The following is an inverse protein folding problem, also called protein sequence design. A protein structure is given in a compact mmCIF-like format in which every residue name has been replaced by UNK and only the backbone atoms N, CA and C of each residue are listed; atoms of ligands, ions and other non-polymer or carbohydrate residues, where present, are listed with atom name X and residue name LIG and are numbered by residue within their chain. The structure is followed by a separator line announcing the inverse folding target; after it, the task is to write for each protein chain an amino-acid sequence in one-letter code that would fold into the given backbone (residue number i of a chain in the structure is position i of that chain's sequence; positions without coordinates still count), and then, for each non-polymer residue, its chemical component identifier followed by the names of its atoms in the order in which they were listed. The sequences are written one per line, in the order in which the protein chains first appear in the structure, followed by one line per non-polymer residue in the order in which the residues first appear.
data_IF_465247351592
#
_entry.id   IF_465247351592
#
_cell.length_a   1.000
_cell.length_b   1.000
_cell.length_c   1.000
_cell.angle_alpha   90.00
_cell.angle_beta   90.00
_cell.angle_gamma   90.00
#
_symmetry.space_group_name_H-M   'P 1'
#
loop_
_entity.id
_entity.type
_entity.pdbx_description
1 polymer ?
#
# COMPACT_ATOMS: atom_id res chain seq x y z
N UNK A 1 34.92 7.83 -12.14
CA UNK A 1 33.55 8.22 -12.46
C UNK A 1 32.56 7.36 -11.58
N UNK A 2 32.56 7.63 -10.57
CA UNK A 2 31.71 6.80 -9.26
C UNK A 2 30.43 6.49 -9.83
N UNK A 3 29.32 5.38 -9.26
CA UNK A 3 28.35 4.52 -9.96
C UNK A 3 27.49 5.27 -9.48
N UNK A 4 27.55 6.18 -8.07
CA UNK A 4 26.74 6.99 -7.67
C UNK A 4 26.00 8.49 -8.32
N UNK A 5 26.68 8.62 -9.07
CA UNK A 5 26.35 10.11 -9.81
C UNK A 5 25.43 9.52 -10.92
N UNK A 6 25.46 8.19 -11.41
CA UNK A 6 24.28 8.23 -12.39
C UNK A 6 22.79 7.73 -11.87
N UNK A 7 22.58 7.59 -10.78
CA UNK A 7 21.37 7.41 -9.85
C UNK A 7 20.46 8.19 -9.48
N UNK A 8 21.72 9.13 -9.14
CA UNK A 8 21.02 10.21 -8.60
C UNK A 8 19.34 11.15 -9.18
N UNK A 9 19.22 11.33 -10.43
CA UNK A 9 18.44 11.76 -11.19
C UNK A 9 17.13 10.85 -11.80
N UNK A 10 17.17 9.36 -11.45
CA UNK A 10 16.19 8.61 -11.37
C UNK A 10 15.65 8.46 -9.96
N UNK A 11 16.27 8.36 -8.98
CA UNK A 11 15.58 8.07 -7.55
C UNK A 11 14.71 9.39 -7.57
N UNK A 12 14.82 10.33 -8.21
CA UNK A 12 13.71 12.05 -7.88
C UNK A 12 13.00 12.26 -8.63
N UNK A 13 12.80 10.85 -9.61
CA UNK A 13 11.85 10.63 -10.36
C UNK A 13 10.39 10.10 -10.06
N UNK A 14 9.16 10.90 -10.04
CA UNK A 14 8.10 10.30 -9.32
C UNK A 14 7.45 9.08 -10.43
N UNK A 15 7.15 8.31 -9.59
CA UNK A 15 7.06 7.03 -9.94
C UNK A 15 5.60 6.40 -10.49
N UNK A 16 4.92 7.31 -11.08
CA UNK A 16 3.64 7.10 -11.38
C UNK A 16 3.12 6.05 -12.04
N UNK A 17 3.74 5.50 -12.92
CA UNK A 17 3.15 4.26 -13.30
C UNK A 17 4.05 2.90 -12.65
N UNK A 18 3.80 1.79 -13.06
CA UNK A 18 3.96 0.20 -13.40
C UNK A 18 5.22 0.21 -13.88
N UNK A 19 5.13 0.92 -14.85
CA UNK A 19 6.78 0.74 -15.86
C UNK A 19 8.06 1.69 -15.16
N UNK A 20 7.88 2.70 -15.05
CA UNK A 20 8.65 3.19 -13.95
C UNK A 20 9.10 2.44 -12.67
N UNK A 21 7.90 2.03 -11.72
CA UNK A 21 8.63 1.40 -10.85
C UNK A 21 9.51 0.18 -11.67
N UNK A 22 9.05 -0.61 -11.99
CA UNK A 22 9.77 -1.55 -12.57
C UNK A 22 11.37 -1.14 -12.88
N UNK A 23 11.35 -0.62 -13.69
CA UNK A 23 12.71 0.24 -13.93
C UNK A 23 13.58 0.08 -13.20
N UNK A 24 12.86 1.01 -11.72
CA UNK A 24 13.40 1.56 -10.56
C UNK A 24 14.01 0.20 -10.19
N UNK A 25 13.06 -0.85 -10.23
CA UNK A 25 13.44 -1.94 -9.26
C UNK A 25 14.66 -2.90 -10.12
N UNK A 26 14.20 -2.87 -11.38
CA UNK A 26 15.70 -3.51 -12.43
C UNK A 26 16.47 -3.04 -11.78
N UNK A 27 16.98 -1.74 -11.77
CA UNK A 27 18.11 -1.49 -11.75
C UNK A 27 18.64 -1.28 -10.26
N UNK A 28 18.36 -1.60 -9.04
CA UNK A 28 18.28 -2.26 -7.88
C UNK A 28 18.32 -3.96 -7.30
N UNK A 29 17.85 -4.26 -8.52
CA UNK A 29 17.88 -5.85 -7.97
C UNK A 29 17.81 -6.48 -9.41
N UNK A 30 18.52 -6.51 -10.06
CA UNK A 30 18.95 -7.06 -11.68
C UNK A 30 18.59 -8.93 -11.82
N UNK A 31 19.08 -9.38 -10.53
CA UNK A 31 18.89 -11.11 -10.31
C UNK A 31 19.28 -11.14 -8.61
N UNK A 32 18.13 -12.36 -8.70
CA UNK A 32 17.65 -13.20 -6.83
C UNK A 32 19.47 -13.52 -6.51
N UNK A 33 19.97 -13.05 -5.21
CA UNK A 33 21.08 -13.49 -4.93
C UNK A 33 20.37 -15.14 -3.78
N UNK A 34 19.55 -14.36 -2.95
CA UNK A 34 19.34 -15.19 -1.80
C UNK A 34 17.52 -14.83 -1.61
N UNK A 35 17.11 -15.98 -0.69
CA UNK A 35 15.63 -15.27 -0.45
C UNK A 35 15.74 -14.22 0.80
N UNK A 36 14.87 -13.10 0.67
CA UNK A 36 14.72 -12.27 1.31
C UNK A 36 13.61 -11.17 1.06
N UNK A 37 12.76 -10.31 2.17
CA UNK A 37 12.37 -9.25 2.05
C UNK A 37 12.96 -7.74 1.74
N UNK A 38 12.87 -6.85 0.65
CA UNK A 38 13.15 -6.09 0.67
C UNK A 38 11.39 -5.06 0.61
N UNK A 39 12.40 -3.66 1.88
CA UNK A 39 11.07 -2.70 1.95
C UNK A 39 11.72 -1.47 1.38
N UNK A 40 10.83 -0.97 0.51
CA UNK A 40 11.61 0.67 -0.19
C UNK A 40 9.64 1.74 -0.06
N UNK A 41 10.48 2.57 0.21
CA UNK A 41 9.63 3.59 0.67
C UNK A 41 8.98 4.84 -0.18
N UNK A 42 7.86 5.25 -0.50
CA UNK A 42 7.65 6.70 -1.33
C UNK A 42 7.20 7.39 -0.94
N UNK A 43 7.26 8.53 -0.89
CA UNK A 43 6.47 9.77 -0.36
C UNK A 43 5.03 9.86 -1.13
N UNK A 44 4.61 11.25 -0.87
CA UNK A 44 3.05 11.37 -1.12
C UNK A 44 3.32 11.54 -2.75
N UNK A 45 4.00 11.94 -3.50
CA UNK A 45 4.33 12.40 -4.77
C UNK A 45 4.88 11.13 -5.44
N UNK A 46 5.01 10.39 -4.87
CA UNK A 46 5.34 8.90 -5.49
C UNK A 46 6.57 8.95 -5.68
N UNK A 47 7.90 9.68 -5.20
CA UNK A 47 9.13 9.51 -5.14
C UNK A 47 10.19 8.68 -4.42
N UNK A 48 10.83 7.67 -4.69
CA UNK A 48 11.37 7.03 -4.06
C UNK A 48 11.94 7.74 -2.38
N UNK A 49 11.84 7.18 -1.62
CA UNK A 49 13.07 7.98 -0.38
C UNK A 49 14.10 6.98 -0.22
N UNK A 50 15.34 7.40 0.03
CA UNK A 50 16.68 7.15 0.14
C UNK A 50 16.55 6.27 1.37
N UNK A 51 15.94 5.25 1.25
CA UNK A 51 15.75 4.27 2.62
C UNK A 51 15.23 2.75 1.62
N UNK A 52 15.76 1.71 2.22
CA UNK A 52 15.44 0.26 1.80
C UNK A 52 15.96 -0.30 2.62
N UNK A 53 14.92 -1.06 3.24
CA UNK A 53 15.30 -1.98 4.01
C UNK A 53 15.06 -3.41 4.02
N UNK A 54 16.20 -4.51 3.70
CA UNK A 54 16.05 -5.58 3.89
C UNK A 54 16.32 -6.52 5.23
N UNK A 55 14.87 -7.92 5.22
CA UNK A 55 14.48 -8.47 5.91
C UNK A 55 15.07 -10.23 5.29
N UNK A 56 16.37 -10.51 6.10
CA UNK A 56 17.40 -11.71 5.79
C UNK A 56 16.36 -13.28 6.02
N UNK A 57 16.26 -14.28 5.18
CA UNK A 57 15.84 -15.74 5.49
C UNK A 57 14.71 -15.96 6.21
N UNK A 58 13.78 -14.68 5.21
CA UNK A 58 12.00 -15.07 5.04
C UNK A 58 11.74 -16.29 4.76
N UNK A 59 10.73 -16.94 5.85
CA UNK A 59 10.39 -18.62 5.70
C UNK A 59 9.71 -18.64 4.39
N UNK A 60 9.17 -19.49 4.08
CA UNK A 60 7.92 -20.05 2.72
C UNK A 60 6.83 -19.65 3.07
N UNK A 61 6.46 -19.69 4.09
CA UNK A 61 5.27 -19.18 4.30
C UNK A 61 5.12 -17.89 5.49
N UNK A 62 4.79 -16.93 5.10
CA UNK A 62 4.84 -16.08 6.00
C UNK A 62 4.32 -15.82 7.19
N UNK A 63 4.54 -15.90 8.46
CA UNK A 63 4.56 -16.30 10.23
C UNK A 63 3.33 -14.72 10.13
N UNK A 64 2.26 -15.27 10.53
CA UNK A 64 1.47 -13.73 11.11
C UNK A 64 1.72 -12.95 11.89
N UNK A 65 2.21 -13.27 12.93
CA UNK A 65 2.96 -12.38 13.90
C UNK A 65 3.92 -11.74 13.79
N UNK A 66 5.21 -12.37 12.80
CA UNK A 66 6.09 -11.79 12.31
C UNK A 66 5.95 -10.89 11.37
N UNK A 67 4.97 -11.05 10.71
CA UNK A 67 4.20 -10.05 9.56
C UNK A 67 3.79 -9.00 10.91
N UNK A 68 2.84 -9.04 11.52
CA UNK A 68 2.24 -8.20 12.44
C UNK A 68 3.77 -7.25 12.86
N UNK A 69 4.79 -7.86 13.62
CA UNK A 69 5.29 -6.70 14.19
C UNK A 69 6.89 -5.94 13.05
N UNK A 70 6.70 -7.02 11.74
CA UNK A 70 6.82 -6.10 10.65
C UNK A 70 6.44 -5.18 10.25
N UNK A 71 5.05 -4.89 10.17
CA UNK A 71 4.03 -3.61 9.81
C UNK A 71 4.34 -2.31 10.72
N UNK A 72 4.37 -2.86 12.09
CA UNK A 72 4.60 -1.38 13.30
C UNK A 72 5.76 -1.61 12.81
N UNK A 73 6.98 -1.89 13.17
CA UNK A 73 8.48 -1.64 12.23
C UNK A 73 8.04 -0.77 10.62
N UNK A 74 7.38 -1.33 9.86
CA UNK A 74 7.40 -0.30 8.59
C UNK A 74 6.59 1.35 9.17
N UNK A 75 5.49 0.84 9.62
CA UNK A 75 4.70 2.33 10.13
C UNK A 75 5.28 2.99 10.75
N UNK A 76 6.31 2.77 11.67
CA UNK A 76 7.02 3.73 12.24
C UNK A 76 8.21 4.31 11.41
N UNK A 77 8.85 3.53 10.86
CA UNK A 77 9.95 4.43 9.61
C UNK A 77 8.88 4.84 8.47
N UNK A 78 7.83 5.20 8.28
CA UNK A 78 7.25 5.22 7.27
C UNK A 78 6.60 6.85 8.04
N UNK A 79 6.30 6.68 9.14
CA UNK A 79 5.90 8.28 10.40
C UNK A 79 7.52 8.86 10.09
N UNK A 80 8.63 8.55 10.55
CA UNK A 80 9.47 8.72 10.80
C UNK A 80 9.82 9.94 9.21
N UNK A 81 9.59 8.79 8.50
CA UNK A 81 10.18 9.40 6.63
C UNK A 81 9.21 10.27 5.98
N UNK A 82 8.39 10.43 6.69
CA UNK A 82 6.64 11.11 6.21
C UNK A 82 6.73 10.32 4.60
N UNK A 83 6.51 8.76 4.78
CA UNK A 83 6.46 7.95 3.52
C UNK A 83 5.08 7.82 3.33
N UNK A 84 4.36 7.98 2.40
CA UNK A 84 3.26 7.48 2.01
C UNK A 84 2.52 6.28 2.10
N UNK A 85 3.60 5.72 0.91
CA UNK A 85 3.51 4.21 0.38
C UNK A 85 4.98 3.50 0.78
N UNK A 86 4.99 2.13 0.71
CA UNK A 86 5.39 1.18 0.55
C UNK A 86 5.95 0.03 -0.81
N UNK A 87 6.60 -0.22 -1.10
CA UNK A 87 6.93 -1.35 -2.48
C UNK A 87 7.95 -2.80 -1.74
N UNK A 88 7.27 -3.57 -1.51
CA UNK A 88 7.55 -5.24 -1.50
C UNK A 88 8.40 -5.39 -2.22
N UNK A 89 9.40 -5.79 -2.25
CA UNK A 89 10.14 -6.89 -3.36
C UNK A 89 10.81 -7.86 -2.37
N UNK A 90 10.02 -9.41 -3.35
CA UNK A 90 10.26 -10.74 -2.43
C UNK A 90 11.05 -11.56 -3.44
N UNK A 91 12.78 -11.16 -2.70
CA UNK A 91 13.85 -11.78 -3.75
C UNK A 91 13.47 -13.07 -3.45
N UNK A 92 14.17 -14.27 -4.07
CA UNK A 92 14.24 -15.65 -4.26
C UNK A 92 14.76 -15.89 -5.31
N UNK A 93 15.90 -16.92 -5.47
CA UNK A 93 16.44 -17.90 -6.52
C UNK A 93 15.42 -18.54 -7.15
N UNK A 94 15.70 -18.91 -8.61
CA UNK A 94 15.07 -19.67 -9.18
C UNK A 94 14.17 -18.79 -10.31
N UNK A 95 13.37 -20.16 -11.62
CA UNK A 95 12.47 -19.61 -12.38
C UNK A 95 11.36 -18.45 -11.42
N UNK A 96 11.03 -17.22 -12.42
CA UNK A 96 9.48 -16.61 -12.67
C UNK A 96 8.60 -17.35 -11.99
N UNK A 97 8.80 -18.10 -12.31
CA UNK A 97 7.15 -19.13 -12.62
C UNK A 97 7.05 -18.88 -11.00
N UNK A 98 5.52 -18.40 -11.04
CA UNK A 98 4.96 -18.03 -9.07
C UNK A 98 4.61 -19.61 -9.22
N UNK A 99 5.69 -19.76 -7.20
CA UNK A 99 4.95 -20.98 -6.29
C UNK A 99 3.90 -20.43 -5.72
N UNK A 100 3.29 -21.26 -4.79
CA UNK A 100 2.72 -21.45 -3.61
C UNK A 100 2.86 -20.17 -2.37
N UNK A 101 4.32 -20.49 -2.64
CA UNK A 101 5.24 -19.29 -1.50
C UNK A 101 5.10 -17.67 -1.84
N UNK A 102 4.99 -17.66 -3.26
CA UNK A 102 4.93 -16.42 -3.59
C UNK A 102 3.48 -15.72 -3.44
N UNK A 103 2.38 -16.58 -3.58
CA UNK A 103 0.64 -15.75 -3.46
C UNK A 103 0.81 -16.01 -2.44
N UNK A 104 1.57 -16.86 -1.30
CA UNK A 104 1.05 -16.35 0.14
C UNK A 104 2.00 -15.65 0.77
N UNK A 105 3.10 -15.00 0.21
CA UNK A 105 4.03 -13.93 0.56
C UNK A 105 2.88 -12.85 0.24
N UNK A 106 2.63 -12.75 -1.31
CA UNK A 106 2.01 -11.53 -1.88
C UNK A 106 0.43 -11.42 -1.06
N UNK A 107 0.00 -12.29 -0.89
CA UNK A 107 -1.53 -12.13 -0.10
C UNK A 107 -1.35 -11.29 1.39
N UNK A 108 -0.03 -11.57 2.31
CA UNK A 108 0.15 -11.13 2.96
C UNK A 108 0.66 -10.02 3.07
N UNK A 109 1.70 -9.33 2.43
CA UNK A 109 2.35 -8.11 2.27
C UNK A 109 1.15 -7.20 1.46
N UNK A 110 0.54 -7.69 0.66
CA UNK A 110 -0.82 -6.82 0.20
C UNK A 110 -1.70 -6.15 1.00
N UNK A 111 -1.98 -7.08 2.01
CA UNK A 111 -2.81 -6.48 3.31
C UNK A 111 -2.05 -6.00 4.28
N UNK A 112 -0.83 -5.51 4.43
CA UNK A 112 0.05 -5.17 5.46
C UNK A 112 -0.26 -3.29 5.74
N UNK A 113 -0.83 -2.58 4.60
CA UNK A 113 -1.20 -1.41 4.84
C UNK A 113 -2.70 -1.40 5.28
N UNK A 114 -3.54 -2.23 5.57
CA UNK A 114 -4.48 -2.09 5.83
C UNK A 114 -5.04 -1.99 7.43
N UNK A 115 -5.53 -0.78 7.46
CA UNK A 115 -5.55 -0.41 9.31
C UNK A 115 -4.32 0.24 9.58
N UNK A 116 -3.47 0.74 8.73
CA UNK A 116 -1.95 1.52 8.75
C UNK A 116 -2.33 2.58 8.57
N UNK A 117 -1.01 3.81 8.31
CA UNK A 117 -0.98 5.12 7.89
C UNK A 117 -0.09 5.06 7.06
N UNK A 118 -0.03 4.26 6.18
CA UNK A 118 1.00 3.74 4.45
C UNK A 118 0.19 3.12 3.91
N UNK A 119 -0.06 3.14 2.68
CA UNK A 119 -0.31 2.48 1.63
C UNK A 119 0.39 1.43 1.05
N UNK A 120 0.04 0.25 0.73
CA UNK A 120 1.18 -1.13 -0.37
C UNK A 120 0.92 -0.58 -1.36
N UNK A 121 1.69 -0.12 -2.38
CA UNK A 121 2.07 0.57 -3.53
C UNK A 121 2.38 -0.79 -4.54
N UNK A 122 2.93 -1.47 -4.30
CA UNK A 122 3.46 -3.11 -5.18
C UNK A 122 3.81 -3.83 -4.26
N UNK A 123 3.78 -4.92 -4.22
CA UNK A 123 5.00 -6.49 -3.64
C UNK A 123 4.86 -7.33 -5.19
N UNK A 124 6.19 -7.00 -5.36
CA UNK A 124 6.98 -7.81 -6.87
C UNK A 124 7.86 -8.49 -6.49
N UNK A 125 8.62 -9.30 -7.30
CA UNK A 125 9.10 -10.62 -6.81
C UNK A 125 10.63 -10.19 -8.06
N UNK A 126 11.74 -10.54 -6.91
CA UNK A 126 13.06 -11.02 -8.02
C UNK A 126 13.73 -12.29 -7.79
N UNK A 127 14.19 -13.00 -8.78
CA UNK A 127 14.17 -14.12 -9.09
C UNK A 127 15.32 -14.34 -10.12
N UNK A 128 15.93 -15.20 -10.76
CA UNK A 128 17.22 -15.27 -11.24
C UNK A 128 17.07 -14.48 -13.09
N UNK A 129 15.53 -14.60 -13.11
CA UNK A 129 14.82 -14.26 -14.47
C UNK A 129 14.72 -12.30 -14.35
N UNK A 130 15.23 -11.59 -13.58
CA UNK A 130 15.06 -10.24 -12.81
C UNK A 130 13.28 -9.91 -11.90
N UNK A 131 13.21 -8.59 -12.11
CA UNK A 131 11.98 -8.59 -11.27
C UNK A 131 11.26 -8.34 -12.66
N UNK A 132 9.86 -8.51 -11.50
CA UNK A 132 8.36 -8.91 -12.36
C UNK A 132 7.34 -9.37 -11.13
N UNK A 133 6.33 -9.73 -11.56
CA UNK A 133 4.98 -9.52 -11.26
C UNK A 133 5.22 -11.02 -9.81
N UNK A 134 4.78 -11.08 -8.48
CA UNK A 134 5.08 -11.82 -7.80
C UNK A 134 4.04 -13.48 -7.77
N UNK A 135 3.02 -12.51 -8.23
CA UNK A 135 1.76 -13.49 -8.73
C UNK A 135 1.52 -13.20 -10.20
N UNK A 136 0.82 -13.97 -11.24
CA UNK A 136 0.23 -13.93 -12.38
C UNK A 136 -1.66 -13.33 -12.20
N UNK A 137 -1.81 -13.32 -10.97
CA UNK A 137 -3.47 -13.44 -10.78
C UNK A 137 -4.13 -11.63 -10.40
N UNK A 138 -2.86 -10.90 -10.81
CA UNK A 138 -2.79 -9.24 -10.36
C UNK A 138 -1.78 -8.93 -10.14
N UNK A 139 -0.37 -8.23 -11.21
CA UNK A 139 0.50 -7.63 -10.86
C UNK A 139 0.89 -6.50 -9.92
N UNK A 140 -0.32 -5.66 -10.13
CA UNK A 140 -0.04 -4.18 -9.96
C UNK A 140 -1.89 -3.66 -9.61
N UNK A 141 -2.26 -2.76 -8.94
CA UNK A 141 -3.11 -1.92 -8.63
C UNK A 141 -3.46 -1.15 -10.06
N UNK A 142 -4.28 -1.51 -10.77
CA UNK A 142 -4.34 -0.37 -11.87
C UNK A 142 -4.02 1.35 -11.41
N UNK A 143 -3.35 2.00 -11.74
CA UNK A 143 -3.39 3.67 -11.53
C UNK A 143 -4.92 3.75 -11.42
N UNK A 144 -5.36 4.89 -10.13
CA UNK A 144 -6.45 5.58 -10.40
C UNK A 144 -6.41 6.45 -11.74
N UNK A 145 -7.45 5.99 -12.84
CA UNK A 145 -7.47 6.17 -14.13
C UNK A 145 -8.31 7.55 -13.39
N UNK A 146 -7.32 8.53 -15.11
CA UNK A 146 -7.79 10.17 -14.70
C UNK A 146 -9.40 10.20 -14.91
N UNK A 147 -10.34 10.04 -13.97
CA UNK A 147 -11.95 10.12 -14.42
C UNK A 147 -12.55 9.68 -13.23
N UNK A 148 -11.88 9.24 -12.02
CA UNK A 148 -12.42 9.06 -10.77
C UNK A 148 -12.95 10.91 -10.07
N UNK A 149 -13.03 12.06 -10.95
CA UNK A 149 -13.48 13.05 -10.11
C UNK A 149 -15.27 12.86 -10.10
N UNK A 150 -15.47 12.52 -8.98
CA UNK A 150 -16.88 12.66 -8.45
C UNK A 150 -18.09 13.43 -9.49
N UNK A 151 -18.68 12.11 -10.15
CA UNK A 151 -19.49 12.35 -10.78
C UNK A 151 -20.71 12.59 -9.74
N UNK A 152 -20.97 13.79 -8.78
CA UNK A 152 -21.71 14.13 -8.16
C UNK A 152 -23.27 14.73 -8.87
N UNK A 153 -24.23 13.88 -8.56
CA UNK A 153 -25.57 13.99 -9.71
C UNK A 153 -25.77 15.76 -9.60
N UNK A 154 -26.14 16.77 -10.95
CA UNK A 154 -26.42 17.89 -10.37
C UNK A 154 -27.37 18.14 -9.44
N UNK A 155 -27.66 19.36 -8.95
CA UNK A 155 -29.06 19.39 -7.77
C UNK A 155 -29.56 20.08 -8.53
N UNK A 156 -30.66 19.16 -8.40
CA UNK A 156 -32.23 20.18 -9.19
C UNK A 156 -32.37 21.09 -8.72
N UNK A 157 -32.96 22.28 -9.36
CA UNK A 157 -33.33 23.24 -8.79
C UNK A 157 -35.15 23.18 -8.58
N UNK A 158 -35.14 23.44 -7.65
CA UNK A 158 -36.72 24.37 -6.73
C UNK A 158 -37.54 23.60 -7.37
N UNK A 159 -38.28 22.97 -6.92
CA UNK A 159 -39.84 23.35 -6.63
C UNK A 159 -40.59 24.12 -5.26
N UNK A 160 -40.58 25.19 -5.23
CA UNK A 160 -41.73 26.39 -4.54
C UNK A 160 -42.99 25.32 -4.16
N UNK A 161 -43.59 25.95 -2.99
CA UNK A 161 -44.62 25.87 -2.54
C UNK A 161 -45.37 24.73 -1.90
N UNK A 162 -45.92 25.71 -0.76
CA UNK A 162 -47.10 25.81 0.17
C UNK A 162 -47.46 25.25 1.63
N UNK A 163 -47.86 26.10 1.91
CA UNK A 163 -47.54 26.22 3.64
C UNK A 163 -48.86 25.16 4.15
N UNK A 164 -48.51 25.08 5.82
CA UNK A 164 -49.46 25.11 6.88
C UNK A 164 -49.77 23.44 7.16
N UNK A 165 -49.88 23.49 8.57
CA UNK A 165 -50.41 23.11 9.70
C UNK A 165 -49.74 22.12 10.85
N UNK A 166 -50.19 22.80 11.86
CA UNK A 166 -50.45 23.05 13.19
C UNK A 166 -50.16 21.53 13.86
N UNK A 167 -49.46 21.90 14.49
CA UNK A 167 -49.52 21.09 16.12
C UNK A 167 -51.17 20.48 16.84
N UNK A 168 -50.99 19.87 17.92
CA UNK A 168 -50.25 19.68 19.15
C UNK A 168 -50.16 18.32 19.72
N UNK A 169 -49.53 18.11 20.72
CA UNK A 169 -49.71 17.67 21.99
C UNK A 169 -48.61 16.46 22.75
N UNK A 170 -47.88 17.09 23.71
CA UNK A 170 -48.41 16.72 24.57
C UNK A 170 -47.83 14.86 24.97
N UNK A 171 -46.92 14.38 25.58
CA UNK A 171 -47.25 14.34 27.03
C UNK A 171 -45.48 13.55 27.54
N UNK A 172 -45.28 14.39 28.62
CA UNK A 172 -43.99 13.96 29.66
C UNK A 172 -44.92 12.94 30.33
N UNK A 173 -43.77 11.45 31.25
CA UNK A 173 -43.67 10.88 32.24
C UNK A 173 -42.18 10.56 32.26
N UNK A 174 -41.52 11.28 33.29
CA UNK A 174 -41.12 10.92 34.86
C UNK A 174 -40.21 9.39 34.73
N UNK A 175 -38.79 10.33 34.68
CA UNK A 175 -37.83 9.81 36.34
C UNK A 175 -38.03 8.33 36.96
N UNK A 176 -36.86 7.80 36.95
CA UNK A 176 -36.14 8.59 37.89
C UNK A 176 -34.83 6.91 38.50
N UNK A 177 -34.39 7.34 38.94
CA UNK A 177 -33.15 6.66 39.30
C UNK A 177 -32.62 5.29 40.21
N UNK A 178 -31.84 4.21 39.78
CA UNK A 178 -31.73 3.35 41.17
C UNK A 178 -30.03 3.06 41.07
N UNK A 179 -29.37 3.17 41.95
CA UNK A 179 -28.06 3.32 42.73
C UNK A 179 -27.75 2.05 43.13
N UNK A 180 -26.33 1.97 43.31
CA UNK A 180 -25.38 1.56 44.43
C UNK A 180 -25.90 -0.37 43.89
N UNK A 181 -24.72 -1.21 44.13
CA UNK A 181 -23.66 -1.61 45.13
C UNK A 181 -22.09 -2.59 43.99
#
# INVERSE_FOLDING_TARGET
MTVTDTLAPELHRPLRTDDDLLVLLDHFFPVAIRRQLWTLFLDADDVALPIVVPVEGIPLVPDPAALSNWGEAVEAIADEFRAASVVFVVERTGSASSRRSDRAWHAALSRLGVHREFAVRAVVGCTDEGIGPLTTDRPFPAPPGPGAATDAPPAEPGSELGPAQASPSRRAVSASPVSVR
#
